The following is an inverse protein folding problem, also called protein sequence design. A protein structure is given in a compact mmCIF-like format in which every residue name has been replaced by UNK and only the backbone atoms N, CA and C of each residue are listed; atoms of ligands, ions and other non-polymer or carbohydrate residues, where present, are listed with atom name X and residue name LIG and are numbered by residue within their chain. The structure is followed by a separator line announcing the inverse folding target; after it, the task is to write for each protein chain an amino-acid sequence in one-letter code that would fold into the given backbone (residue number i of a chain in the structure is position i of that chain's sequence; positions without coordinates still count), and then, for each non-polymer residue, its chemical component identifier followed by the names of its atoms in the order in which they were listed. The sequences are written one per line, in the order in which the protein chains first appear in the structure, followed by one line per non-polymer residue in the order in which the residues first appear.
data_IF_571717070297
#
_entry.id   IF_571717070297
#
_cell.length_a   1.000
_cell.length_b   1.000
_cell.length_c   1.000
_cell.angle_alpha   90.00
_cell.angle_beta   90.00
_cell.angle_gamma   90.00
#
_symmetry.space_group_name_H-M   'P 1'
#
loop_
_entity.id
_entity.type
_entity.pdbx_description
1 polymer ?
#
# COMPACT_ATOMS: atom_id res chain seq x y z
N UNK A 1 -41.68 -0.92 -4.38
CA UNK A 1 -40.59 -1.95 -3.73
C UNK A 1 -39.20 -1.41 -4.31
N UNK A 2 -38.25 -0.96 -3.45
CA UNK A 2 -37.20 -0.50 -4.02
C UNK A 2 -36.11 -1.21 -3.35
N UNK A 3 -35.48 -1.98 -3.99
CA UNK A 3 -34.07 -2.57 -3.49
C UNK A 3 -33.23 -2.29 -4.85
N UNK A 4 -32.00 -1.23 -3.55
CA UNK A 4 -30.65 -1.58 -3.79
C UNK A 4 -29.86 -1.35 -2.45
N UNK A 5 -28.19 -1.58 -2.42
CA UNK A 5 -27.70 -2.13 -2.90
C UNK A 5 -26.61 -2.89 -1.70
N UNK A 6 -26.54 -4.30 -2.13
CA UNK A 6 -25.56 -4.85 -0.87
C UNK A 6 -24.36 -5.11 -1.72
N UNK A 7 -23.32 -3.82 -1.40
CA UNK A 7 -21.75 -3.58 -1.95
C UNK A 7 -21.30 -4.09 -0.92
N UNK A 8 -21.47 -5.73 -0.81
CA UNK A 8 -20.66 -6.77 0.16
C UNK A 8 -19.66 -7.80 -0.88
N UNK A 9 -20.22 -7.89 -2.00
CA UNK A 9 -19.20 -9.23 -2.70
C UNK A 9 -18.35 -8.55 -3.77
N UNK A 10 -18.60 -7.40 -3.56
CA UNK A 10 -16.74 -6.56 -4.38
C UNK A 10 -15.59 -6.85 -3.68
N UNK A 11 -15.73 -6.58 -2.33
CA UNK A 11 -14.51 -6.70 -1.27
C UNK A 11 -13.18 -7.07 -1.52
N UNK A 12 -13.90 -9.26 -2.09
CA UNK A 12 -12.58 -10.45 -1.61
C UNK A 12 -12.20 -10.57 -2.76
N UNK A 13 -12.10 -10.27 -4.47
CA UNK A 13 -12.28 -11.14 -5.54
C UNK A 13 -10.76 -10.49 -6.04
N UNK A 14 -10.22 -9.58 -5.93
CA UNK A 14 -9.32 -8.44 -6.28
C UNK A 14 -7.69 -9.28 -6.55
N UNK A 15 -7.22 -9.99 -5.31
CA UNK A 15 -5.95 -9.54 -5.10
C UNK A 15 -4.91 -10.90 -5.39
N UNK A 16 -5.82 -12.09 -5.62
CA UNK A 16 -5.03 -13.63 -5.83
C UNK A 16 -4.51 -13.82 -7.09
N UNK A 17 -4.76 -12.67 -8.27
CA UNK A 17 -4.27 -12.63 -9.97
C UNK A 17 -2.96 -12.13 -9.71
N UNK A 18 -2.02 -13.10 -10.18
CA UNK A 18 -0.44 -12.70 -10.01
C UNK A 18 -0.62 -11.89 -11.70
N UNK A 19 -0.10 -10.44 -11.26
CA UNK A 19 0.20 -9.33 -12.15
C UNK A 19 1.55 -9.72 -12.99
N UNK A 20 2.85 -9.78 -12.22
CA UNK A 20 4.28 -10.14 -12.56
C UNK A 20 4.23 -11.31 -12.40
N UNK A 21 5.30 -12.36 -12.79
CA UNK A 21 5.95 -13.01 -12.31
C UNK A 21 7.66 -13.44 -12.54
N UNK A 22 8.51 -13.89 -11.88
CA UNK A 22 10.01 -13.93 -11.99
C UNK A 22 10.79 -14.77 -11.34
N UNK A 23 10.83 -15.86 -12.10
CA UNK A 23 11.90 -17.39 -12.21
C UNK A 23 12.86 -17.18 -12.01
N UNK A 24 13.32 -17.45 -10.80
CA UNK A 24 15.21 -17.55 -10.20
C UNK A 24 15.24 -18.95 -10.25
N UNK A 25 16.09 -19.97 -10.73
CA UNK A 25 16.74 -21.29 -10.19
C UNK A 25 16.30 -21.80 -9.35
N UNK A 26 16.31 -20.77 -7.78
CA UNK A 26 16.14 -21.01 -6.72
C UNK A 26 15.10 -20.35 -6.11
N UNK A 27 14.23 -19.17 -6.37
CA UNK A 27 13.64 -18.56 -6.34
C UNK A 27 12.16 -18.11 -7.10
N UNK A 28 10.99 -17.81 -6.83
CA UNK A 28 9.67 -17.26 -7.61
C UNK A 28 9.57 -15.99 -6.53
N UNK A 29 9.89 -14.89 -7.53
CA UNK A 29 9.08 -13.91 -6.94
C UNK A 29 7.87 -13.24 -7.64
N UNK A 30 6.64 -13.26 -7.01
CA UNK A 30 5.30 -12.99 -7.42
C UNK A 30 4.74 -11.71 -6.88
N UNK A 31 4.54 -10.84 -7.82
CA UNK A 31 3.88 -9.25 -8.12
C UNK A 31 2.46 -9.94 -7.97
N UNK A 32 1.59 -9.26 -7.33
CA UNK A 32 0.24 -9.75 -7.60
C UNK A 32 -0.45 -8.41 -7.50
N UNK A 33 -1.73 -8.85 -8.50
CA UNK A 33 -2.33 -7.21 -8.58
C UNK A 33 -2.51 -6.63 -8.05
N UNK A 34 -2.13 -4.96 -8.58
CA UNK A 34 -2.23 -4.11 -7.89
C UNK A 34 -3.28 -3.14 -7.44
N UNK A 35 -3.59 -2.60 -5.69
CA UNK A 35 -4.56 -1.69 -5.82
C UNK A 35 -3.84 -0.38 -6.17
N UNK A 36 -4.74 0.67 -6.95
CA UNK A 36 -4.74 2.15 -7.21
C UNK A 36 -5.68 3.28 -6.41
N UNK A 37 -5.44 4.13 -6.17
CA UNK A 37 -5.92 5.07 -5.76
C UNK A 37 -5.93 6.38 -5.68
N UNK A 38 -6.48 6.93 -6.28
CA UNK A 38 -6.28 8.56 -6.73
C UNK A 38 -6.56 9.63 -5.79
N UNK A 39 -5.99 10.82 -4.87
CA UNK A 39 -6.16 11.70 -4.02
C UNK A 39 -5.23 12.98 -4.51
N UNK A 40 -6.89 13.82 -5.25
CA UNK A 40 -6.38 14.47 -6.12
C UNK A 40 -4.84 14.63 -7.13
N UNK A 41 -4.00 15.62 -7.11
CA UNK A 41 -3.09 14.85 -8.21
C UNK A 41 -1.70 13.84 -7.82
N UNK A 42 -2.24 12.88 -6.96
CA UNK A 42 -1.38 11.94 -6.21
C UNK A 42 -2.11 10.85 -6.22
N UNK A 43 -1.55 9.70 -7.39
CA UNK A 43 -1.78 8.21 -7.50
C UNK A 43 -1.03 7.46 -6.21
N UNK A 44 -1.83 6.33 -5.70
CA UNK A 44 -0.94 5.90 -4.52
C UNK A 44 -1.37 4.17 -4.84
N UNK A 45 -0.34 3.54 -5.25
CA UNK A 45 -0.09 2.25 -5.82
C UNK A 45 0.06 1.01 -4.55
N UNK A 46 -0.91 -0.06 -4.40
CA UNK A 46 -0.61 -0.72 -3.69
C UNK A 46 -0.19 -2.16 -3.81
N UNK A 47 0.60 -2.92 -3.69
CA UNK A 47 0.53 -4.31 -4.24
C UNK A 47 1.59 -5.15 -3.32
N UNK A 48 0.84 -6.66 -3.29
CA UNK A 48 1.88 -7.63 -2.69
C UNK A 48 2.77 -8.15 -3.19
N UNK A 49 3.59 -8.35 -2.91
CA UNK A 49 4.97 -9.16 -3.76
C UNK A 49 5.38 -10.26 -2.20
N UNK A 50 5.34 -11.77 -2.94
CA UNK A 50 5.65 -12.54 -2.64
C UNK A 50 6.96 -13.20 -2.77
N UNK A 51 7.91 -13.44 -2.21
CA UNK A 51 8.76 -14.37 -2.48
C UNK A 51 8.82 -15.82 -2.38
N UNK A 52 9.27 -17.21 -3.27
CA UNK A 52 9.10 -18.41 -2.87
C UNK A 52 10.17 -19.08 -3.21
N UNK A 53 10.68 -20.06 -2.34
CA UNK A 53 11.70 -20.97 -3.10
C UNK A 53 11.15 -22.10 -3.78
N UNK A 54 12.12 -22.79 -4.25
CA UNK A 54 11.49 -23.95 -5.77
C UNK A 54 11.27 -24.70 -5.09
N UNK A 55 10.79 -25.18 -3.67
CA UNK A 55 9.34 -26.00 -3.05
C UNK A 55 8.51 -25.43 -2.83
N UNK A 56 8.32 -23.76 -3.44
CA UNK A 56 6.81 -23.40 -3.27
C UNK A 56 6.94 -22.69 -2.18
N UNK A 57 7.15 -22.95 -1.07
CA UNK A 57 7.01 -22.10 0.49
C UNK A 57 7.09 -20.68 0.07
N UNK A 58 6.56 -19.70 0.65
CA UNK A 58 6.56 -18.44 0.79
C UNK A 58 7.45 -18.24 1.95
N UNK A 59 9.00 -17.11 1.57
CA UNK A 59 10.07 -17.45 2.22
C UNK A 59 9.66 -15.73 2.59
N UNK A 60 9.38 -14.75 2.11
CA UNK A 60 8.95 -13.55 2.29
C UNK A 60 7.62 -13.21 1.41
N UNK A 61 7.18 -11.82 2.36
CA UNK A 61 6.32 -10.77 1.62
C UNK A 61 6.24 -9.85 2.06
N UNK A 62 5.81 -8.81 1.23
CA UNK A 62 6.07 -7.46 1.35
C UNK A 62 4.66 -6.60 0.55
N UNK A 63 4.39 -5.38 1.25
CA UNK A 63 3.56 -4.28 0.93
C UNK A 63 4.81 -3.33 0.03
N UNK A 64 4.54 -3.48 -1.42
CA UNK A 64 5.02 -2.53 -2.03
C UNK A 64 4.34 -1.53 -2.42
N UNK A 65 4.74 -0.31 -1.93
CA UNK A 65 3.93 1.21 -2.09
C UNK A 65 4.61 2.26 -3.56
N UNK A 66 3.88 2.84 -3.95
CA UNK A 66 4.41 3.56 -5.11
C UNK A 66 3.32 4.54 -4.60
N UNK A 67 3.95 6.21 -4.72
CA UNK A 67 3.21 7.20 -4.65
C UNK A 67 4.35 8.26 -5.18
N UNK A 68 3.29 8.68 -6.13
CA UNK A 68 3.33 9.38 -7.67
C UNK A 68 2.37 11.17 -7.46
N UNK A 69 2.83 11.89 -8.21
CA UNK A 69 2.18 13.52 -8.78
C UNK A 69 2.51 13.08 -10.27
N UNK A 70 3.20 12.46 -10.80
CA UNK A 70 2.98 12.16 -11.95
C UNK A 70 4.64 12.76 -12.66
N UNK A 71 5.50 13.38 -11.70
CA UNK A 71 6.77 13.75 -11.94
C UNK A 71 7.87 12.61 -11.20
N UNK A 72 7.56 12.18 -10.35
CA UNK A 72 9.18 11.33 -9.69
C UNK A 72 8.35 10.41 -8.25
N UNK A 73 8.17 9.46 -8.73
CA UNK A 73 7.27 8.33 -8.16
C UNK A 73 8.24 8.16 -6.76
N UNK A 74 7.89 8.07 -5.24
CA UNK A 74 8.45 7.07 -4.29
C UNK A 74 8.36 6.03 -4.26
N UNK A 75 9.02 5.44 -3.66
CA UNK A 75 8.50 3.57 -3.45
C UNK A 75 9.45 3.45 -2.78
N UNK A 76 8.20 2.29 -1.70
CA UNK A 76 8.90 1.52 -0.47
C UNK A 76 8.49 0.15 -0.44
N UNK A 77 9.03 -0.83 -0.13
CA UNK A 77 8.73 -2.14 0.52
C UNK A 77 8.34 -2.30 1.97
N UNK A 78 7.27 -2.82 2.23
CA UNK A 78 7.50 -2.87 4.18
C UNK A 78 7.05 -4.08 4.15
N UNK A 79 7.77 -5.23 4.67
CA UNK A 79 7.51 -7.26 5.17
C UNK A 79 6.34 -6.94 6.27
N UNK A 80 5.33 -7.55 5.14
CA UNK A 80 4.25 -7.67 6.40
C UNK A 80 4.33 -8.02 7.25
N UNK A 81 5.37 -8.41 8.22
CA UNK A 81 5.38 -9.08 9.18
C UNK A 81 5.61 -7.54 10.35
N UNK A 82 5.80 -6.34 9.77
CA UNK A 82 6.05 -5.44 10.25
C UNK A 82 4.85 -4.15 9.88
N UNK A 83 3.97 -4.76 9.30
CA UNK A 83 3.12 -3.69 8.52
C UNK A 83 2.28 -2.88 9.74
N UNK A 84 1.50 -3.81 10.59
CA UNK A 84 0.86 -2.57 11.34
C UNK A 84 1.39 -2.23 12.48
N UNK A 85 2.70 -1.93 12.40
CA UNK A 85 3.59 -1.29 13.50
C UNK A 85 3.78 -0.14 12.23
N UNK A 86 4.02 -0.20 11.40
CA UNK A 86 4.46 0.55 10.52
C UNK A 86 2.92 1.46 10.00
N UNK A 87 1.70 0.81 10.24
CA UNK A 87 0.52 1.60 10.12
C UNK A 87 0.09 2.89 11.42
N UNK A 88 0.75 1.87 12.44
CA UNK A 88 0.68 2.29 13.69
C UNK A 88 1.38 4.11 13.62
N UNK A 89 2.85 3.74 13.15
CA UNK A 89 4.09 5.00 12.98
C UNK A 89 2.96 6.29 12.35
N UNK A 90 2.71 5.38 11.02
CA UNK A 90 1.93 6.95 9.97
C UNK A 90 1.01 7.55 10.58
N UNK A 91 0.03 7.01 11.98
CA UNK A 91 -0.92 7.19 12.31
C UNK A 91 -0.75 8.45 13.43
N UNK A 92 0.44 8.26 13.94
CA UNK A 92 1.42 9.00 14.95
C UNK A 92 1.75 10.39 14.58
N UNK A 93 2.29 10.03 13.36
CA UNK A 93 3.37 11.10 12.46
C UNK A 93 1.97 12.11 11.08
N UNK A 94 0.14 11.36 11.22
CA UNK A 94 -0.59 12.31 10.75
C UNK A 94 -0.87 13.39 12.12
N UNK A 95 -0.62 13.15 13.32
CA UNK A 95 -1.24 14.11 14.43
C UNK A 95 -0.05 15.15 15.05
N UNK A 96 1.24 14.32 14.35
CA UNK A 96 2.36 15.32 15.02
C UNK A 96 2.38 16.41 13.32
N UNK A 97 1.87 16.02 12.63
CA UNK A 97 2.08 17.26 11.67
C UNK A 97 0.41 18.01 11.64
N UNK A 98 -0.36 17.65 11.97
CA UNK A 98 -1.30 18.42 12.46
C UNK A 98 -0.97 19.33 13.76
N UNK A 99 -0.54 19.03 14.94
CA UNK A 99 0.43 19.84 15.34
C UNK A 99 0.95 21.12 15.14
N UNK A 100 1.95 20.20 14.15
CA UNK A 100 2.99 21.32 13.76
C UNK A 100 2.28 22.63 12.40
N UNK A 101 1.24 22.12 12.16
CA UNK A 101 0.56 23.29 11.21
C UNK A 101 -0.33 24.18 12.20
N UNK A 102 -1.09 23.88 13.18
CA UNK A 102 -1.80 24.50 14.31
C UNK A 102 -0.92 25.59 14.84
N UNK A 103 0.27 25.16 15.03
CA UNK A 103 1.61 26.28 15.59
C UNK A 103 2.28 26.53 14.20
N UNK A 104 2.08 26.40 13.48
CA UNK A 104 2.35 27.53 12.19
C UNK A 104 1.01 28.37 11.91
N UNK A 105 0.42 28.54 11.85
CA UNK A 105 -1.28 29.64 11.73
C UNK A 105 -1.27 30.24 12.92
N UNK A 106 -0.84 29.83 14.29
CA UNK A 106 -1.08 30.70 15.39
C UNK A 106 0.36 32.20 15.07
N UNK A 107 1.34 31.20 15.11
CA UNK A 107 2.03 32.06 14.03
C UNK A 107 2.38 33.52 13.44
N UNK A 108 0.97 32.93 12.01
CA UNK A 108 0.80 34.33 11.16
C UNK A 108 0.00 35.03 11.55
N UNK A 109 -0.94 34.82 13.19
CA UNK A 109 -2.25 36.05 13.00
C UNK A 109 -1.40 36.85 14.74
N UNK A 110 -0.28 36.66 14.86
CA UNK A 110 0.50 37.68 15.92
C UNK A 110 1.93 38.55 14.94
#
# INVERSE_FOLDING_TARGET
MSYSPTNDEERVTATSEPERIFNDPETRETWWRSRITHHRNITITTRIKTLQDNGGSVTAQDVAISISDGTTPRFFSIPVAVLEQVIAALDFARYDAEAVNLTLQSRREQ
#
